data_IF_599817145396
#
_entry.id   IF_599817145396
#
_cell.length_a   1.000
_cell.length_b   1.000
_cell.length_c   1.000
_cell.angle_alpha   90.00
_cell.angle_beta   90.00
_cell.angle_gamma   90.00
#
_symmetry.space_group_name_H-M   'P 1'
#
loop_
_entity.id
_entity.type
_entity.pdbx_description
1 polymer ?
#
# COMPACT_ATOMS: atom_id res chain seq x y z
N UNK A 1 4.06 -32.31 -18.85
CA UNK A 1 2.61 -31.81 -17.74
C UNK A 1 3.60 -31.58 -16.75
N UNK A 2 4.51 -32.07 -16.06
CA UNK A 2 5.17 -31.94 -14.55
C UNK A 2 5.70 -30.83 -14.70
N UNK A 3 6.61 -30.67 -15.52
CA UNK A 3 7.48 -29.15 -15.86
C UNK A 3 6.13 -28.04 -16.35
N UNK A 4 5.23 -27.99 -16.61
CA UNK A 4 4.37 -27.04 -16.76
C UNK A 4 3.71 -26.81 -15.34
N UNK A 5 3.03 -27.47 -14.81
CA UNK A 5 2.69 -27.57 -13.15
C UNK A 5 3.80 -26.32 -12.38
N UNK A 6 5.37 -27.00 -12.55
CA UNK A 6 6.02 -26.54 -11.32
C UNK A 6 5.91 -24.74 -11.95
N UNK A 7 5.91 -24.79 -13.25
CA UNK A 7 5.89 -23.45 -13.87
C UNK A 7 4.73 -22.53 -13.57
N UNK A 8 4.09 -22.67 -13.84
CA UNK A 8 2.56 -21.98 -13.32
C UNK A 8 2.86 -21.87 -11.93
N UNK A 9 2.91 -22.92 -10.67
CA UNK A 9 2.97 -22.48 -9.51
C UNK A 9 4.64 -21.65 -8.92
N UNK A 10 5.96 -21.51 -10.26
CA UNK A 10 6.31 -20.52 -9.62
C UNK A 10 5.78 -18.94 -9.85
N UNK A 11 4.88 -18.65 -10.79
CA UNK A 11 4.47 -17.90 -11.72
C UNK A 11 3.22 -17.00 -10.83
N UNK A 12 3.03 -17.62 -10.04
CA UNK A 12 1.69 -17.25 -8.66
C UNK A 12 2.75 -16.79 -7.60
N UNK A 13 3.61 -17.12 -7.47
CA UNK A 13 4.93 -16.93 -5.81
C UNK A 13 5.00 -15.01 -6.79
N UNK A 14 4.91 -14.74 -7.75
CA UNK A 14 5.19 -13.45 -8.19
C UNK A 14 4.34 -12.86 -7.42
N UNK A 15 3.27 -12.65 -7.47
CA UNK A 15 2.43 -11.54 -7.20
C UNK A 15 2.20 -11.14 -5.75
N UNK A 16 2.42 -12.02 -5.33
CA UNK A 16 2.24 -11.05 -3.36
C UNK A 16 3.43 -10.30 -2.57
N UNK A 17 4.27 -9.82 -3.89
CA UNK A 17 4.92 -8.66 -3.51
C UNK A 17 4.69 -7.08 -4.00
N UNK A 18 3.22 -6.63 -4.19
CA UNK A 18 2.98 -5.76 -4.70
C UNK A 18 2.45 -5.38 -2.66
N UNK A 19 2.78 -3.96 -3.16
CA UNK A 19 2.50 -2.84 -1.86
C UNK A 19 0.95 -2.79 -1.83
N UNK A 20 0.53 -2.75 -0.71
CA UNK A 20 -0.93 -2.80 0.04
C UNK A 20 -1.72 -1.24 -0.49
N UNK A 21 -2.94 -1.09 -1.04
CA UNK A 21 -3.39 -0.08 -1.56
C UNK A 21 -3.33 1.10 -0.78
N UNK A 22 -3.08 2.35 -1.26
CA UNK A 22 -2.66 3.32 0.18
C UNK A 22 -1.86 3.05 0.79
N UNK A 23 -0.72 2.64 0.90
CA UNK A 23 0.52 2.44 1.49
C UNK A 23 1.52 3.31 0.72
N UNK A 24 2.64 4.25 1.69
CA UNK A 24 3.15 5.26 0.54
C UNK A 24 4.01 4.31 -1.01
N UNK A 25 4.23 2.79 -0.74
CA UNK A 25 4.77 2.61 -1.76
C UNK A 25 3.90 2.30 -2.72
N UNK A 26 2.46 1.68 -2.46
CA UNK A 26 1.64 1.79 -3.67
C UNK A 26 1.40 2.97 -4.17
N UNK A 27 1.27 4.47 -3.42
CA UNK A 27 1.02 5.48 -3.90
C UNK A 27 2.20 5.83 -4.91
N UNK A 28 3.55 5.42 -4.23
CA UNK A 28 4.71 5.71 -5.15
C UNK A 28 4.49 5.41 -6.74
N UNK A 29 4.63 3.83 -6.79
CA UNK A 29 3.95 3.02 -7.92
C UNK A 29 2.65 3.34 -8.49
N UNK A 30 1.78 4.01 -7.93
CA UNK A 30 0.69 4.59 -8.89
C UNK A 30 1.22 5.70 -9.80
N UNK A 31 1.69 6.26 -8.91
CA UNK A 31 2.74 8.08 -9.35
C UNK A 31 3.29 7.46 -10.78
N UNK A 32 4.11 6.79 -10.41
CA UNK A 32 4.64 6.05 -11.69
C UNK A 32 4.24 5.46 -13.07
N UNK A 33 3.14 4.49 -12.71
CA UNK A 33 2.30 3.55 -13.62
C UNK A 33 1.77 4.92 -14.44
N UNK A 34 1.42 4.44 -15.97
CA UNK A 34 0.91 5.28 -16.89
C UNK A 34 -0.61 4.98 -16.99
N UNK A 35 -1.25 6.38 -16.59
CA UNK A 35 -2.66 6.74 -16.57
C UNK A 35 -3.35 5.99 -17.37
N UNK A 36 -2.96 5.13 -18.72
CA UNK A 36 -3.53 4.24 -19.24
C UNK A 36 -3.87 3.14 -18.99
N UNK A 37 -3.20 2.48 -17.80
CA UNK A 37 -3.01 1.16 -17.56
C UNK A 37 -4.04 1.55 -16.24
N UNK A 38 -4.74 2.64 -15.90
CA UNK A 38 -5.40 2.72 -14.27
C UNK A 38 -6.84 1.95 -14.68
N UNK A 39 -7.40 1.39 -14.08
CA UNK A 39 -8.74 1.09 -13.41
C UNK A 39 -9.29 2.31 -13.02
N UNK A 40 -10.96 2.23 -12.92
CA UNK A 40 -11.66 2.72 -12.28
C UNK A 40 -11.59 2.85 -10.79
N UNK A 41 -11.26 1.87 -9.88
CA UNK A 41 -10.87 1.36 -8.58
C UNK A 41 -10.13 2.04 -8.26
N UNK A 42 -8.78 1.69 -8.94
CA UNK A 42 -7.66 2.08 -8.58
C UNK A 42 -6.95 3.85 -8.57
N UNK A 43 -7.78 4.45 -9.61
CA UNK A 43 -8.30 5.72 -9.70
C UNK A 43 -8.59 6.53 -8.77
N UNK A 44 -9.82 5.56 -7.93
CA UNK A 44 -10.51 6.58 -7.02
C UNK A 44 -9.79 5.87 -6.04
N UNK A 45 -9.35 4.93 -5.19
CA UNK A 45 -8.24 4.92 -4.34
C UNK A 45 -7.40 5.79 -4.61
N UNK A 46 -6.48 5.54 -5.16
CA UNK A 46 -5.35 6.64 -5.26
C UNK A 46 -5.66 8.02 -4.68
N UNK A 47 -6.68 8.51 -5.36
CA UNK A 47 -7.30 9.85 -5.10
C UNK A 47 -7.84 10.07 -3.58
N UNK A 48 -7.97 9.00 -2.68
CA UNK A 48 -8.74 8.79 -1.33
C UNK A 48 -7.38 8.60 -0.62
N UNK A 49 -6.79 7.92 -0.64
CA UNK A 49 -5.58 7.05 -0.12
C UNK A 49 -4.20 8.10 -0.45
N UNK A 50 -3.64 8.71 -1.65
CA UNK A 50 -2.08 9.27 -1.85
C UNK A 50 -2.98 10.71 -2.08
N UNK A 51 -3.88 11.40 -2.42
CA UNK A 51 -3.87 12.91 -2.99
C UNK A 51 -4.93 13.56 -1.93
N UNK A 52 -5.84 13.17 -1.63
CA UNK A 52 -6.82 13.57 -0.19
C UNK A 52 -6.39 13.29 1.27
N UNK A 53 -5.51 12.16 1.23
CA UNK A 53 -4.81 11.84 2.40
C UNK A 53 -3.36 11.29 2.18
N UNK A 54 -2.47 11.43 3.19
CA UNK A 54 -1.40 10.78 3.41
C UNK A 54 -1.20 9.19 3.00
N UNK A 55 -0.09 8.47 2.01
CA UNK A 55 -0.27 7.36 2.24
C UNK A 55 0.61 6.76 3.72
N UNK A 56 -0.27 5.39 3.72
CA UNK A 56 0.02 5.06 5.17
C UNK A 56 1.32 4.57 5.08
N UNK A 57 2.36 5.10 5.91
CA UNK A 57 3.71 4.78 5.87
C UNK A 57 4.73 6.01 5.46
N UNK A 58 3.87 7.14 4.88
CA UNK A 58 4.87 7.94 4.54
C UNK A 58 5.24 9.15 5.95
N UNK A 59 6.35 9.62 5.63
CA UNK A 59 6.90 10.64 6.63
C UNK A 59 6.04 11.11 7.55
N UNK A 60 4.80 12.06 6.59
CA UNK A 60 3.90 12.70 7.48
C UNK A 60 2.46 12.33 7.95
N UNK A 61 2.24 10.92 7.33
CA UNK A 61 1.29 10.39 8.05
C UNK A 61 1.80 9.40 9.53
N UNK A 62 3.07 8.82 9.55
CA UNK A 62 3.65 8.82 10.37
C UNK A 62 3.60 9.89 11.42
N UNK A 63 4.28 10.92 11.51
CA UNK A 63 4.16 12.23 12.45
C UNK A 63 3.01 12.61 12.65
N UNK A 64 1.61 13.09 11.63
CA UNK A 64 0.76 13.13 12.19
C UNK A 64 -0.20 11.82 13.02
N UNK A 65 0.31 11.16 12.52
CA UNK A 65 -0.33 10.10 14.05
C UNK A 65 0.72 9.79 15.24
N UNK A 66 1.67 9.70 15.32
CA UNK A 66 2.09 10.55 16.19
C UNK A 66 1.56 11.61 17.50
N UNK A 67 1.21 12.23 16.54
CA UNK A 67 0.28 13.50 17.00
C UNK A 67 -0.81 13.32 17.85
N UNK A 68 -1.41 12.52 17.09
CA UNK A 68 -2.61 11.95 17.50
C UNK A 68 -2.65 10.97 19.32
N UNK A 69 -3.54 11.23 20.14
CA UNK A 69 -3.48 10.74 21.29
C UNK A 69 -3.49 9.16 21.11
N UNK A 70 -2.27 8.14 21.72
CA UNK A 70 -2.47 6.57 21.31
C UNK A 70 -3.98 5.94 21.73
N UNK A 71 -4.94 6.67 22.65
CA UNK A 71 -6.18 6.20 23.12
C UNK A 71 -7.18 6.05 21.86
N UNK A 72 -6.81 7.10 20.56
CA UNK A 72 -7.82 7.30 19.81
C UNK A 72 -7.37 7.12 18.39
N UNK A 73 -6.11 5.92 18.52
CA UNK A 73 -5.58 4.97 17.97
C UNK A 73 -6.80 4.30 17.11
N UNK A 74 -7.03 3.86 15.72
CA UNK A 74 -7.53 2.23 15.29
C UNK A 74 -6.90 0.96 15.29
N UNK A 75 -7.19 0.10 15.52
CA UNK A 75 -6.39 -1.48 15.48
C UNK A 75 -5.82 -1.22 14.09
N UNK A 76 -5.96 -0.97 12.92
CA UNK A 76 -5.14 -0.97 12.05
C UNK A 76 -4.25 0.09 11.60
N UNK A 77 -4.19 1.62 12.30
CA UNK A 77 -3.20 2.59 12.52
C UNK A 77 -2.22 1.88 13.01
N UNK A 78 -2.34 1.13 14.48
CA UNK A 78 -1.55 0.80 15.61
C UNK A 78 -0.80 -0.21 14.93
N UNK A 79 -1.13 -1.25 14.20
CA UNK A 79 -0.81 -2.11 13.47
C UNK A 79 0.16 -1.62 12.21
N UNK A 80 -0.71 -0.53 11.19
CA UNK A 80 0.40 -0.11 10.23
C UNK A 80 1.60 0.88 10.45
N UNK A 81 1.14 1.47 11.56
CA UNK A 81 2.31 2.22 12.32
C UNK A 81 3.66 1.77 12.83
N UNK A 82 3.05 0.34 13.35
CA UNK A 82 4.18 -0.61 13.33
C UNK A 82 4.88 -1.35 12.54
N UNK A 83 4.44 -1.75 11.70
CA UNK A 83 4.81 -1.82 9.74
C UNK A 83 5.84 -1.01 9.11
N UNK A 84 5.37 0.47 9.27
CA UNK A 84 5.79 1.36 8.38
C UNK A 84 6.09 2.57 8.96
N UNK A 85 6.52 2.74 10.48
CA UNK A 85 6.76 3.86 10.57
C UNK A 85 8.15 4.14 11.78
N UNK A 86 8.13 2.11 12.35
CA UNK A 86 9.15 1.84 13.66
C UNK A 86 9.86 1.27 12.85
N UNK A 87 11.21 1.91 12.54
CA UNK A 87 12.36 1.52 11.69
C UNK A 87 13.84 1.62 12.51
#
# INVERSE_FOLDING_TARGET
MKKLVMLMLAASALTACSDEVGTEGWCNDMRDKPKTEWTADNAVDFAKHCVLQDGVGSEQWCENLKDKPKGDWTANEATSFTKHCIF
#
